data_IF_934903163902
#
_entry.id   IF_934903163902
#
_cell.length_a   1.000
_cell.length_b   1.000
_cell.length_c   1.000
_cell.angle_alpha   90.00
_cell.angle_beta   90.00
_cell.angle_gamma   90.00
#
_symmetry.space_group_name_H-M   'P 1'
#
loop_
_entity.id
_entity.type
_entity.pdbx_description
1 polymer ?
#
# COMPACT_ATOMS: atom_id res chain seq x y z
N UNK A 1 -8.40 -5.93 1.62
CA UNK A 1 -7.72 -5.32 2.78
C UNK A 1 -7.56 -4.00 2.35
N UNK A 2 -7.73 -3.20 2.78
CA UNK A 2 -7.10 -2.02 2.49
C UNK A 2 -6.17 -1.19 4.19
N UNK A 3 -5.19 -0.45 4.20
CA UNK A 3 -4.51 0.10 5.18
C UNK A 3 -4.79 1.66 5.15
N UNK A 4 -4.40 2.01 6.28
CA UNK A 4 -4.38 3.72 6.24
C UNK A 4 -3.53 3.97 5.67
N UNK A 5 -3.99 5.14 4.56
CA UNK A 5 -2.69 6.29 4.13
C UNK A 5 -2.33 7.28 4.62
N UNK A 6 -1.30 8.59 4.06
CA UNK A 6 -1.27 9.33 4.73
C UNK A 6 -0.22 9.48 5.90
N UNK A 7 1.12 8.92 5.75
CA UNK A 7 2.41 8.80 6.52
C UNK A 7 3.49 9.05 5.82
N UNK A 8 4.67 9.47 6.70
CA UNK A 8 6.31 9.33 5.81
C UNK A 8 6.81 7.94 5.51
N UNK A 9 6.26 6.71 5.87
CA UNK A 9 6.46 5.89 5.96
C UNK A 9 7.48 5.08 6.60
N UNK A 10 7.83 6.23 8.32
CA UNK A 10 8.59 6.37 8.83
C UNK A 10 7.31 5.76 10.49
N UNK A 11 6.01 5.64 10.09
CA UNK A 11 5.43 5.49 11.25
C UNK A 11 4.07 4.61 10.63
N UNK A 12 3.31 4.31 11.18
CA UNK A 12 2.14 3.89 10.84
C UNK A 12 0.58 4.50 11.03
N UNK A 13 -0.23 4.19 10.91
CA UNK A 13 -1.61 4.75 11.12
C UNK A 13 -2.46 4.48 11.80
N UNK A 14 -3.58 4.93 13.15
CA UNK A 14 -4.75 4.73 13.08
C UNK A 14 -5.97 4.32 11.87
N UNK A 15 -7.02 3.64 12.68
CA UNK A 15 -8.58 3.92 11.84
C UNK A 15 -9.32 4.97 12.24
N UNK A 16 -8.90 5.17 13.65
CA UNK A 16 -9.24 6.36 14.76
C UNK A 16 -9.48 7.62 13.47
N UNK A 17 -10.59 8.44 13.72
CA UNK A 17 -10.32 9.70 12.98
C UNK A 17 -10.53 10.18 11.34
N UNK A 18 -10.18 8.98 10.53
CA UNK A 18 -10.21 9.19 9.23
C UNK A 18 -11.67 8.07 8.82
N UNK A 19 -12.68 9.23 7.87
CA UNK A 19 -13.55 8.18 6.95
C UNK A 19 -12.99 7.58 6.08
N UNK A 20 -12.39 6.39 5.93
CA UNK A 20 -11.98 5.27 4.75
C UNK A 20 -13.13 4.91 4.25
N UNK A 21 -14.53 5.23 4.50
CA UNK A 21 -15.39 4.50 3.87
C UNK A 21 -15.56 4.86 2.53
N UNK A 22 -15.03 6.18 1.94
CA UNK A 22 -15.14 6.45 0.09
C UNK A 22 -13.47 5.46 -0.26
N UNK A 23 -12.88 5.03 0.52
CA UNK A 23 -11.72 4.29 -0.48
C UNK A 23 -12.61 2.51 -0.40
N UNK A 24 -13.22 2.29 0.86
CA UNK A 24 -13.47 1.11 0.84
C UNK A 24 -15.26 0.40 0.37
N UNK A 25 -16.44 1.55 0.35
CA UNK A 25 -17.51 1.81 0.25
C UNK A 25 -17.88 1.30 -1.08
N UNK A 26 -17.23 1.35 -2.32
CA UNK A 26 -17.16 1.31 -3.93
C UNK A 26 -16.99 -0.33 -3.88
N UNK A 27 -16.01 -0.96 -3.38
CA UNK A 27 -15.57 -2.52 -3.14
C UNK A 27 -16.89 -3.05 -2.62
N UNK A 28 -16.98 -2.80 -1.51
CA UNK A 28 -18.35 -3.40 -0.53
C UNK A 28 -19.42 -3.12 -1.73
N UNK A 29 -20.24 -2.33 -1.85
CA UNK A 29 -21.06 -2.16 -3.42
C UNK A 29 -20.50 -2.91 -4.34
N UNK A 30 -19.62 -3.09 -4.99
CA UNK A 30 -19.36 -4.10 -5.97
C UNK A 30 -19.49 -5.54 -5.89
N UNK A 31 -19.48 -5.62 -4.04
CA UNK A 31 -19.99 -7.20 -3.81
C UNK A 31 -18.70 -8.11 -3.04
N UNK A 32 -17.51 -7.15 -3.01
CA UNK A 32 -16.03 -7.38 -2.13
C UNK A 32 -16.57 -7.69 -0.65
N UNK A 33 -16.06 -8.07 -0.07
CA UNK A 33 -16.01 -7.89 1.77
C UNK A 33 -14.53 -6.75 1.66
N UNK A 34 -14.68 -5.77 2.13
CA UNK A 34 -13.71 -5.01 1.99
C UNK A 34 -13.45 -4.96 3.63
N UNK A 35 -12.38 -5.09 4.00
CA UNK A 35 -11.46 -4.98 5.48
C UNK A 35 -10.65 -3.99 5.81
N UNK A 36 -10.99 -3.05 6.39
CA UNK A 36 -10.15 -2.02 7.05
C UNK A 36 -8.51 -2.47 8.43
N UNK A 37 -7.76 -2.27 8.23
CA UNK A 37 -6.56 -2.50 9.37
C UNK A 37 -5.71 -1.35 10.02
N UNK A 38 -5.57 -1.33 10.85
CA UNK A 38 -4.66 -0.17 11.59
C UNK A 38 -3.00 -0.50 11.44
N UNK A 39 -1.87 0.25 11.04
CA UNK A 39 -0.67 0.36 11.30
C UNK A 39 -0.15 0.82 12.40
N UNK A 40 0.87 -0.60 12.97
CA UNK A 40 1.34 0.16 14.18
C UNK A 40 2.44 1.31 14.12
N UNK A 41 2.50 1.79 15.16
CA UNK A 41 3.13 2.76 15.81
C UNK A 41 2.51 4.56 15.13
N UNK A 42 1.17 4.54 15.49
CA UNK A 42 0.43 5.64 15.18
C UNK A 42 0.70 7.08 15.54
N UNK A 43 1.05 8.29 15.14
CA UNK A 43 1.05 9.18 15.92
C UNK A 43 0.08 10.32 15.52
N UNK A 44 -0.37 10.89 16.78
CA UNK A 44 -1.54 11.68 16.91
C UNK A 44 -1.19 13.27 17.34
N UNK A 45 0.31 13.34 17.46
CA UNK A 45 1.28 14.60 18.05
C UNK A 45 2.67 14.93 17.21
N UNK A 46 2.69 15.74 15.77
CA UNK A 46 4.11 15.38 15.17
C UNK A 46 4.76 16.55 16.15
N UNK A 47 4.38 17.00 17.20
CA UNK A 47 5.89 18.39 17.64
C UNK A 47 5.74 16.89 18.59
N UNK A 48 5.40 15.72 19.42
CA UNK A 48 5.61 15.18 20.16
C UNK A 48 7.28 14.16 19.47
N UNK A 49 8.40 14.62 19.89
CA UNK A 49 9.82 13.74 19.40
C UNK A 49 9.60 12.44 20.00
N UNK A 50 9.19 11.90 21.62
CA UNK A 50 8.87 11.24 22.40
C UNK A 50 7.94 9.79 21.77
N UNK A 51 6.93 10.67 21.40
CA UNK A 51 6.03 10.06 20.81
C UNK A 51 6.70 9.75 19.12
N UNK A 52 6.83 10.10 18.16
CA UNK A 52 7.00 9.84 17.05
C UNK A 52 8.66 8.82 17.35
N UNK A 53 9.06 8.97 17.75
CA UNK A 53 10.13 7.91 18.66
C UNK A 53 9.75 6.74 18.60
N UNK A 54 8.65 6.62 19.44
CA UNK A 54 7.83 5.21 20.04
C UNK A 54 6.81 5.03 18.67
N UNK A 55 6.07 5.36 17.87
CA UNK A 55 5.87 5.60 16.74
C UNK A 55 6.54 4.42 15.85
N UNK A 56 7.79 4.98 15.79
CA UNK A 56 8.50 4.70 14.70
C UNK A 56 9.06 3.22 15.05
N UNK A 57 9.31 3.14 16.38
CA UNK A 57 9.67 1.60 16.88
C UNK A 57 9.25 0.68 17.01
N UNK A 58 7.46 0.80 16.62
CA UNK A 58 6.47 0.04 16.56
C UNK A 58 6.34 -0.26 15.16
N UNK A 59 6.35 0.52 14.30
CA UNK A 59 6.13 0.35 12.76
C UNK A 59 7.72 -0.44 12.37
N UNK A 60 8.42 -0.16 12.88
CA UNK A 60 9.83 -1.04 11.97
C UNK A 60 9.36 -2.57 12.84
N UNK A 61 9.21 -2.38 14.09
CA UNK A 61 8.86 -3.63 14.39
C UNK A 61 7.91 -4.78 14.29
N UNK A 62 6.97 -4.06 13.26
CA UNK A 62 5.56 -4.53 12.37
C UNK A 62 5.96 -5.01 11.33
N UNK A 63 7.78 -4.40 11.00
CA UNK A 63 7.82 -4.24 9.47
C UNK A 63 7.07 -3.64 8.86
N UNK A 64 7.30 -2.58 8.85
CA UNK A 64 6.58 -1.47 7.82
C UNK A 64 5.30 -1.92 7.65
N UNK A 65 4.39 -2.67 8.44
CA UNK A 65 3.14 -2.79 7.71
C UNK A 65 2.97 -4.28 7.88
N UNK A 66 4.07 -4.52 6.98
CA UNK A 66 3.43 -6.31 6.61
C UNK A 66 3.24 -7.30 8.20
N UNK A 67 4.03 -6.98 9.53
CA UNK A 67 2.83 -7.86 10.18
C UNK A 67 1.69 -7.84 10.35
N UNK A 68 0.99 -6.41 10.48
CA UNK A 68 -0.29 -5.86 10.31
C UNK A 68 -1.29 -6.72 9.55
N UNK A 69 -0.50 -6.59 8.49
CA UNK A 69 -1.24 -7.00 6.92
C UNK A 69 -1.09 -8.71 7.42
N UNK A 70 -0.28 -9.23 8.18
CA UNK A 70 -0.17 -10.80 8.02
C UNK A 70 -1.50 -10.77 9.10
N UNK A 71 -1.53 -10.68 10.19
CA UNK A 71 -2.45 -10.71 10.92
C UNK A 71 -4.08 -10.22 10.48
N UNK A 72 -4.19 -9.53 9.46
CA UNK A 72 -5.11 -9.54 8.94
C UNK A 72 -5.92 -10.26 8.01
N UNK A 73 -4.74 -11.00 7.07
CA UNK A 73 -4.83 -12.14 6.22
C UNK A 73 -5.67 -13.22 7.02
N UNK A 74 -4.62 -13.70 8.29
CA UNK A 74 -4.94 -14.96 9.03
C UNK A 74 -6.72 -14.52 10.02
N UNK A 75 -6.32 -13.45 10.17
CA UNK A 75 -7.96 -13.22 10.77
C UNK A 75 -8.97 -13.54 9.53
N UNK A 76 -9.12 -12.94 8.78
CA UNK A 76 -9.83 -13.51 7.21
C UNK A 76 -9.99 -14.57 7.39
N UNK A 77 -8.80 -15.77 7.07
CA UNK A 77 -8.77 -16.78 6.83
C UNK A 77 -10.11 -17.73 7.63
N UNK A 78 -9.40 -17.42 9.15
CA UNK A 78 -9.90 -18.35 10.41
C UNK A 78 -11.20 -17.68 10.73
N UNK A 79 -11.20 -16.43 10.91
CA UNK A 79 -12.84 -16.30 11.34
C UNK A 79 -13.69 -15.32 10.64
N UNK A 80 -13.87 -15.53 9.02
CA UNK A 80 -14.85 -15.22 7.74
C UNK A 80 -14.97 -16.41 7.06
N UNK A 81 -16.03 -17.28 7.36
CA UNK A 81 -15.85 -18.27 6.43
C UNK A 81 -16.58 -18.33 5.02
N UNK A 82 -17.11 -17.04 5.23
CA UNK A 82 -17.98 -16.54 3.71
C UNK A 82 -16.59 -16.06 2.90
N UNK A 83 -15.11 -15.37 3.78
CA UNK A 83 -14.61 -15.30 1.99
C UNK A 83 -14.14 -16.22 1.70
N UNK A 84 -13.93 -16.62 0.28
CA UNK A 84 -12.64 -17.26 -0.68
C UNK A 84 -11.30 -17.42 -0.19
N UNK A 85 -10.29 -18.21 0.88
CA UNK A 85 -9.19 -17.73 1.09
C UNK A 85 -8.36 -17.16 0.14
N UNK A 86 -8.53 -18.04 -1.51
CA UNK A 86 -7.76 -17.82 -2.34
C UNK A 86 -8.09 -16.67 -3.49
N UNK A 87 -9.21 -15.62 -2.71
CA UNK A 87 -9.42 -14.40 -3.32
C UNK A 87 -9.23 -13.11 -2.30
N UNK A 88 -7.96 -13.49 -1.50
CA UNK A 88 -7.42 -12.20 -0.67
C UNK A 88 -6.74 -11.07 -1.66
N UNK A 89 -7.41 -9.94 -1.99
CA UNK A 89 -6.88 -8.78 -2.84
C UNK A 89 -6.42 -7.50 -1.15
N UNK A 90 -5.30 -6.92 -1.60
CA UNK A 90 -4.70 -6.09 -1.43
C UNK A 90 -4.59 -4.82 -2.19
N UNK A 91 -5.20 -3.38 -1.29
CA UNK A 91 -5.57 -1.84 -2.18
C UNK A 91 -4.74 -1.21 -1.52
N UNK A 92 -4.55 0.23 -1.68
CA UNK A 92 -3.93 1.10 -0.83
C UNK A 92 -3.53 2.62 -1.05
N UNK A 93 -3.76 3.33 -0.80
CA UNK A 93 -3.21 4.44 -1.57
C UNK A 93 -2.29 5.17 -0.87
N UNK A 94 -1.39 6.19 -1.53
CA UNK A 94 -0.33 6.22 -1.31
C UNK A 94 0.98 5.56 -0.52
N UNK A 95 0.84 6.00 0.62
CA UNK A 95 1.74 5.06 1.98
C UNK A 95 1.47 3.48 2.09
N UNK A 96 0.25 3.99 2.15
CA UNK A 96 -1.17 2.43 2.19
C UNK A 96 -0.67 1.65 0.65
N UNK A 97 -0.39 2.10 -0.57
CA UNK A 97 0.04 1.59 -1.75
C UNK A 97 0.81 1.00 -1.72
N UNK A 98 2.01 1.81 -0.97
CA UNK A 98 3.46 0.87 -0.60
C UNK A 98 3.24 -0.15 0.31
N UNK A 99 2.23 -0.56 1.46
CA UNK A 99 1.96 -1.15 2.41
C UNK A 99 1.43 -2.72 1.54
N UNK A 100 0.73 -1.86 0.28
CA UNK A 100 0.06 -3.52 -0.49
C UNK A 100 1.29 -3.74 -1.60
N UNK A 101 2.22 -3.31 -1.93
CA UNK A 101 3.33 -3.14 -2.16
C UNK A 101 3.76 -4.72 -1.31
N UNK A 102 4.12 -4.24 -0.41
CA UNK A 102 5.15 -4.65 0.95
C UNK A 102 4.39 -5.99 0.80
N UNK A 103 3.08 -5.89 0.91
CA UNK A 103 2.36 -7.16 1.08
C UNK A 103 2.27 -7.93 0.14
N UNK A 104 2.11 -7.81 -1.01
CA UNK A 104 2.34 -8.69 -2.13
C UNK A 104 3.97 -9.31 -2.07
N UNK A 105 4.61 -8.51 -1.99
CA UNK A 105 5.83 -9.15 -2.05
C UNK A 105 6.25 -10.35 -0.91
N UNK A 106 5.19 -9.89 -0.09
CA UNK A 106 6.27 -10.69 1.51
C UNK A 106 5.07 -11.82 1.54
N UNK A 107 3.43 -12.24 1.25
CA UNK A 107 2.79 -13.02 1.14
C UNK A 107 2.51 -13.14 -0.31
N UNK A 108 3.10 -14.00 -1.15
CA UNK A 108 2.70 -14.06 -2.72
C UNK A 108 2.18 -15.56 -2.94
N UNK A 109 1.92 -16.10 -1.84
CA UNK A 109 0.75 -17.14 -1.90
C UNK A 109 -0.64 -16.54 -1.45
N UNK A 110 -0.78 -15.93 -0.63
CA UNK A 110 -2.27 -15.44 -0.16
C UNK A 110 -2.08 -14.19 -0.12
N UNK A 111 -1.96 -13.47 -0.96
CA UNK A 111 -2.32 -11.98 -2.43
C UNK A 111 -2.51 -12.98 -3.08
N UNK A 112 -3.64 -12.73 -4.01
CA UNK A 112 -4.61 -13.10 -5.06
C UNK A 112 -4.23 -11.80 -6.45
N UNK A 113 -3.88 -11.02 -5.61
CA UNK A 113 -3.66 -9.59 -6.77
C UNK A 113 -3.41 -8.44 -5.98
N UNK A 114 -3.14 -7.53 -6.34
CA UNK A 114 -2.55 -6.36 -5.38
C UNK A 114 -3.42 -4.68 -6.52
N UNK A 115 -3.68 -4.24 -5.54
CA UNK A 115 -3.79 -2.86 -6.06
C UNK A 115 -3.06 -1.72 -5.24
N UNK A 116 -2.06 -0.61 -6.30
CA UNK A 116 -1.46 0.33 -5.35
C UNK A 116 -1.85 1.86 -6.59
N UNK A 117 -2.41 2.70 -5.84
CA UNK A 117 -2.59 4.09 -6.55
C UNK A 117 -1.96 5.22 -5.46
N UNK A 118 -1.20 6.13 -6.51
CA UNK A 118 -0.23 7.01 -6.01
C UNK A 118 0.74 6.62 -4.97
N UNK A 119 1.67 4.74 -5.36
CA UNK A 119 2.24 4.14 -4.52
C UNK A 119 4.12 4.81 -4.07
N UNK A 120 4.34 5.50 -3.11
CA UNK A 120 5.94 5.79 -2.79
C UNK A 120 6.10 4.46 -3.18
N UNK A 121 7.06 4.18 -4.64
CA UNK A 121 7.63 2.47 -4.92
C UNK A 121 9.31 2.34 -4.12
N UNK A 122 9.59 3.60 -3.86
CA UNK A 122 11.20 4.06 -3.34
C UNK A 122 11.07 4.89 -2.29
N UNK A 123 11.04 4.52 -0.74
CA UNK A 123 11.33 4.82 0.85
C UNK A 123 12.48 5.43 0.56
N UNK A 124 13.30 4.48 -0.17
CA UNK A 124 15.00 5.02 0.03
C UNK A 124 15.48 6.27 -0.97
N UNK A 125 15.23 6.62 -1.52
CA UNK A 125 15.00 7.97 -2.77
C UNK A 125 14.00 9.02 -2.33
N UNK A 126 13.01 8.39 -1.93
CA UNK A 126 12.12 9.74 -1.01
C UNK A 126 12.35 10.21 0.28
N UNK A 127 13.57 9.47 0.68
CA UNK A 127 14.19 10.07 2.40
C UNK A 127 15.17 10.45 1.90
N UNK A 128 16.01 10.38 0.49
CA UNK A 128 17.42 10.54 0.21
C UNK A 128 17.78 12.08 0.94
N UNK A 129 17.26 13.07 0.17
CA UNK A 129 17.49 14.50 0.68
C UNK A 129 16.99 14.71 2.35
N UNK A 130 16.80 14.31 3.16
CA UNK A 130 16.04 14.37 4.54
C UNK A 130 17.09 14.13 5.04
N UNK A 131 17.53 15.42 6.04
CA UNK A 131 18.92 15.46 6.70
C UNK A 131 19.37 14.32 7.88
N UNK A 132 19.82 13.57 6.96
CA UNK A 132 20.25 12.26 7.65
C UNK A 132 20.49 11.92 9.10
N UNK A 133 21.36 12.88 9.72
CA UNK A 133 21.98 13.05 10.69
C UNK A 133 20.99 13.14 12.05
N UNK A 134 19.95 14.00 11.70
CA UNK A 134 19.05 14.47 12.42
C UNK A 134 17.68 13.42 12.58
N UNK A 135 17.08 12.81 11.40
CA UNK A 135 16.70 11.82 11.10
C UNK A 135 17.26 10.38 11.66
N UNK A 136 18.60 10.48 11.47
CA UNK A 136 18.51 9.01 12.12
C UNK A 136 18.93 9.36 13.92
N UNK A 137 18.61 10.29 14.45
CA UNK A 137 18.50 10.69 15.94
C UNK A 137 17.02 10.36 16.58
N UNK A 138 16.20 10.64 15.44
CA UNK A 138 14.65 10.08 15.60
C UNK A 138 14.38 9.12 15.60
N UNK A 139 15.08 8.56 14.53
CA UNK A 139 14.69 7.41 13.62
C UNK A 139 15.66 6.23 13.41
N UNK A 140 16.51 6.16 14.39
CA UNK A 140 17.56 4.82 14.46
C UNK A 140 17.06 4.05 13.07
N UNK A 141 18.08 3.85 12.42
CA UNK A 141 18.09 2.50 11.56
C UNK A 141 17.36 3.29 10.24
N UNK A 142 16.64 3.99 10.18
CA UNK A 142 15.87 3.98 8.98
C UNK A 142 15.82 3.57 7.73
N UNK A 143 17.58 4.25 7.36
CA UNK A 143 17.94 3.92 6.29
C UNK A 143 17.96 2.41 5.92
N UNK A 144 18.28 1.64 6.57
CA UNK A 144 17.96 0.50 6.43
C UNK A 144 16.95 -0.29 6.25
N UNK A 145 15.62 0.43 6.95
CA UNK A 145 14.29 -0.27 7.37
C UNK A 145 13.99 0.47 5.52
N UNK A 146 14.07 1.95 4.90
CA UNK A 146 13.99 2.16 3.86
C UNK A 146 14.58 0.54 2.34
N UNK A 147 15.68 0.74 2.85
CA UNK A 147 16.36 -0.30 1.58
C UNK A 147 15.94 -1.42 2.09
N UNK A 148 14.80 -1.78 3.21
CA UNK A 148 14.28 -3.09 3.54
C UNK A 148 12.85 -3.51 2.49
N UNK A 149 12.60 -2.06 3.33
CA UNK A 149 10.82 -1.64 2.31
C UNK A 149 10.84 -0.81 1.25
N UNK A 150 11.41 -0.92 0.46
CA UNK A 150 11.45 -0.20 -0.98
C UNK A 150 11.19 -1.26 -1.73
N UNK A 151 9.40 -0.97 -2.20
CA UNK A 151 9.04 -2.48 -3.41
C UNK A 151 9.89 -2.24 -4.46
N UNK A 152 10.58 -1.24 -5.17
CA UNK A 152 11.24 -1.30 -6.21
C UNK A 152 12.34 -2.37 -6.38
N UNK A 153 12.51 -2.54 -5.11
CA UNK A 153 14.54 -2.90 -5.41
C UNK A 153 13.97 -4.43 -4.88
N UNK A 154 12.76 -5.28 -4.83
CA UNK A 154 12.12 -6.54 -5.11
C UNK A 154 11.15 -6.59 -5.68
N UNK A 155 11.33 -5.76 -6.95
CA UNK A 155 10.23 -5.95 -7.78
C UNK A 155 10.19 -7.38 -8.88
N UNK A 156 10.87 -8.07 -8.54
CA UNK A 156 11.16 -8.99 -8.93
C UNK A 156 9.90 -10.46 -7.86
N UNK A 157 10.12 -10.04 -6.77
CA UNK A 157 9.24 -10.80 -5.87
C UNK A 157 7.57 -10.41 -5.86
N UNK A 158 7.36 -9.68 -6.71
CA UNK A 158 5.66 -9.29 -6.79
C UNK A 158 5.37 -10.05 -8.07
N UNK A 159 4.42 -11.33 -7.74
CA UNK A 159 3.96 -11.94 -8.71
C UNK A 159 2.45 -12.45 -8.90
N UNK A 160 1.93 -11.81 -8.19
CA UNK A 160 0.47 -11.95 -8.26
C UNK A 160 0.06 -10.17 -9.15
N UNK A 161 -1.19 -10.71 -10.14
CA UNK A 161 -1.53 -9.60 -10.83
C UNK A 161 -1.62 -8.38 -10.06
N UNK A 162 -0.82 -7.11 -10.85
CA UNK A 162 -0.87 -6.04 -9.79
C UNK A 162 -1.70 -4.96 -10.70
N UNK A 163 -2.43 -3.91 -10.51
CA UNK A 163 -2.68 -2.52 -10.55
C UNK A 163 -2.09 -1.43 -10.01
N UNK A 164 -1.26 -1.17 -10.73
CA UNK A 164 -1.06 0.50 -10.55
C UNK A 164 -1.59 1.69 -11.42
N UNK A 165 -2.01 2.75 -10.31
CA UNK A 165 -2.43 3.78 -10.48
C UNK A 165 -2.08 5.41 -10.37
N UNK A 166 -2.06 5.95 -11.35
CA UNK A 166 -1.47 7.48 -11.20
C UNK A 166 -2.07 8.64 -11.34
N UNK A 167 -2.22 9.75 -10.95
CA UNK A 167 -2.84 10.64 -11.97
C UNK A 167 -1.84 11.88 -12.31
N UNK A 168 -1.73 12.33 -13.63
CA UNK A 168 -0.20 13.39 -13.67
C UNK A 168 0.14 14.16 -13.11
N UNK A 169 -1.56 14.85 -12.86
CA UNK A 169 -1.58 16.42 -11.83
C UNK A 169 -1.53 15.83 -10.42
N UNK A 170 -1.28 14.72 -10.08
CA UNK A 170 -0.57 14.31 -8.65
C UNK A 170 0.45 15.41 -7.93
N UNK A 171 -0.11 16.17 -7.04
CA UNK A 171 0.79 16.93 -6.75
C UNK A 171 1.70 16.57 -5.10
N UNK A 172 1.48 15.61 -4.44
CA UNK A 172 2.39 14.66 -3.76
C UNK A 172 3.59 13.66 -4.21
N UNK A 173 2.89 12.95 -5.18
CA UNK A 173 3.69 11.78 -5.93
C UNK A 173 4.17 12.09 -7.34
N UNK A 174 4.72 12.48 -7.56
CA UNK A 174 5.63 11.94 -9.10
C UNK A 174 4.81 10.88 -10.13
N UNK A 175 4.45 11.24 -11.26
CA UNK A 175 3.48 10.33 -11.90
C UNK A 175 4.99 9.30 -12.25
N UNK A 176 5.89 9.88 -12.88
CA UNK A 176 6.96 9.04 -13.08
C UNK A 176 7.46 8.18 -12.41
N UNK A 177 7.14 8.17 -10.71
CA UNK A 177 7.62 6.95 -9.69
C UNK A 177 6.68 5.88 -9.84
N UNK A 178 5.18 5.80 -9.63
CA UNK A 178 4.43 4.79 -10.33
C UNK A 178 5.20 3.74 -11.83
N UNK A 179 5.01 5.26 -12.60
CA UNK A 179 5.14 4.45 -14.11
C UNK A 179 6.89 3.26 -13.94
N UNK A 180 7.71 4.03 -13.21
CA UNK A 180 8.91 3.36 -13.09
C UNK A 180 8.89 1.70 -11.78
N UNK A 181 8.22 2.20 -11.15
CA UNK A 181 7.35 0.81 -10.69
C UNK A 181 6.74 -0.31 -11.60
N UNK A 182 5.66 0.40 -12.38
CA UNK A 182 5.25 -0.53 -13.37
C UNK A 182 6.17 -1.34 -14.24
N UNK A 183 7.02 -0.17 -15.06
CA UNK A 183 7.99 -0.76 -15.51
C UNK A 183 9.28 -1.81 -15.24
N UNK A 184 9.99 -1.63 -13.69
CA UNK A 184 10.24 -2.77 -13.28
C UNK A 184 10.04 -3.86 -12.66
N UNK A 185 8.42 -4.12 -12.50
CA UNK A 185 7.52 -5.60 -12.24
C UNK A 185 7.41 -6.24 -13.62
N UNK A 186 6.94 -5.43 -14.66
CA UNK A 186 6.88 -5.73 -15.90
C UNK A 186 8.33 -6.85 -16.77
N UNK A 187 9.24 -6.33 -15.51
CA UNK A 187 10.58 -7.35 -16.66
C UNK A 187 10.11 -8.57 -15.56
N UNK A 188 9.99 -8.83 -14.47
CA UNK A 188 9.45 -9.96 -13.68
C UNK A 188 7.93 -10.66 -13.86
N UNK A 189 6.96 -9.93 -14.05
CA UNK A 189 5.63 -10.06 -14.16
C UNK A 189 4.56 -10.19 -15.02
N UNK A 190 4.03 -10.71 -16.12
CA UNK A 190 3.60 -9.75 -17.32
C UNK A 190 1.83 -10.01 -16.84
N UNK A 191 1.29 -9.62 -15.70
CA UNK A 191 0.25 -9.62 -15.38
C UNK A 191 0.30 -8.21 -14.46
N UNK A 192 1.14 -7.18 -15.11
CA UNK A 192 1.11 -5.66 -14.75
C UNK A 192 0.72 -5.00 -15.48
N UNK A 193 -0.94 -4.12 -14.83
CA UNK A 193 -1.74 -3.60 -15.38
C UNK A 193 -1.30 -1.80 -15.05
N UNK A 194 -0.82 -1.16 -15.64
CA UNK A 194 -0.46 -0.04 -15.16
C UNK A 194 -1.64 1.28 -15.89
N UNK A 195 -2.49 1.72 -15.22
CA UNK A 195 -3.50 2.91 -15.66
C UNK A 195 -3.27 4.78 -15.07
N UNK A 196 -3.22 5.17 -16.06
CA UNK A 196 -3.26 6.50 -15.80
C UNK A 196 -4.37 7.64 -16.18
N UNK A 197 -4.91 9.04 -15.25
CA UNK A 197 -5.69 9.74 -15.80
C UNK A 197 -4.58 11.03 -15.09
N UNK A 198 -5.83 12.18 -16.49
CA UNK A 198 -4.74 13.50 -16.57
C UNK A 198 -4.85 14.43 -15.52
N UNK A 199 -6.20 14.16 -14.47
CA UNK A 199 -6.57 15.06 -13.43
C UNK A 199 -6.93 14.21 -12.09
N UNK A 200 -6.96 14.93 -11.05
CA UNK A 200 -7.49 14.75 -9.92
C UNK A 200 -6.69 14.68 -8.96
N UNK A 201 -5.81 14.79 -8.90
CA UNK A 201 -4.89 15.37 -8.15
C UNK A 201 -4.13 13.82 -7.50
N UNK A 202 -3.70 13.50 -6.36
CA UNK A 202 -3.28 12.75 -5.67
C UNK A 202 -4.50 11.74 -5.05
N UNK A 203 -5.09 12.24 -4.42
CA UNK A 203 -7.00 11.15 -3.68
C UNK A 203 -7.80 11.28 -4.34
N UNK A 204 -8.71 12.64 -5.04
CA UNK A 204 -9.85 12.49 -5.74
C UNK A 204 -9.70 11.36 -7.06
N UNK A 205 -8.22 11.83 -7.48
CA UNK A 205 -8.59 10.51 -8.72
C UNK A 205 -8.38 9.60 -8.46
N UNK A 206 -7.81 8.77 -7.43
CA UNK A 206 -8.00 7.16 -7.01
C UNK A 206 -9.43 7.54 -6.58
N UNK A 207 -10.56 8.21 -6.14
CA UNK A 207 -11.41 7.85 -5.77
C UNK A 207 -12.40 7.49 -7.06
N UNK A 208 -12.36 8.93 -7.87
CA UNK A 208 -13.11 9.11 -8.73
C UNK A 208 -13.24 8.10 -10.04
N UNK A 209 -11.84 7.26 -10.18
CA UNK A 209 -11.15 6.96 -11.77
C UNK A 209 -10.57 5.82 -11.24
N UNK A 210 -9.67 5.62 -10.35
CA UNK A 210 -9.13 4.65 -9.81
C UNK A 210 -9.58 3.51 -9.16
N UNK A 211 -10.30 4.09 -8.21
CA UNK A 211 -11.12 2.69 -7.50
C UNK A 211 -12.44 1.84 -8.46
N UNK A 212 -13.29 2.66 -9.55
CA UNK A 212 -13.85 1.75 -10.93
C UNK A 212 -13.14 1.32 -11.68
N UNK A 213 -11.19 1.45 -11.90
CA UNK A 213 -11.07 0.51 -12.92
C UNK A 213 -10.72 0.00 -12.22
N UNK A 214 -9.68 0.07 -11.06
CA UNK A 214 -9.57 -1.21 -10.05
C UNK A 214 -10.76 -2.27 -9.92
N UNK A 215 -11.79 -1.75 -9.39
CA UNK A 215 -13.01 -2.81 -9.39
C UNK A 215 -13.27 -3.73 -10.58
N UNK A 216 -13.55 -3.17 -11.80
CA UNK A 216 -13.31 -3.40 -13.03
C UNK A 216 -12.05 -4.38 -13.86
N UNK A 217 -11.18 -3.91 -13.00
CA UNK A 217 -9.82 -5.04 -13.34
C UNK A 217 -10.01 -6.48 -12.63
N UNK A 218 -10.65 -6.00 -11.39
CA UNK A 218 -10.90 -7.32 -10.46
C UNK A 218 -11.27 -8.73 -10.86
N UNK A 219 -12.18 -7.71 -11.16
CA UNK A 219 -13.61 -8.69 -12.33
C UNK A 219 -13.08 -9.27 -12.96
N UNK A 220 -12.01 -9.13 -14.14
CA UNK A 220 -11.42 -9.55 -14.98
C UNK A 220 -10.43 -10.92 -14.36
N UNK A 221 -9.92 -10.36 -13.39
CA UNK A 221 -8.80 -11.36 -12.25
C UNK A 221 -9.97 -12.59 -11.92
N UNK A 222 -11.07 -12.53 -11.41
CA UNK A 222 -11.74 -13.36 -11.25
C UNK A 222 -12.50 -14.26 -12.20
N UNK A 223 -12.40 -13.67 -13.23
CA UNK A 223 -13.25 -14.35 -14.02
C UNK A 223 -12.02 -15.39 -14.56
N UNK A 224 -10.96 -14.96 -14.68
CA UNK A 224 -9.83 -15.60 -15.39
C UNK A 224 -9.60 -16.91 -14.08
N UNK A 225 -9.62 -16.78 -13.07
CA UNK A 225 -9.73 -17.68 -12.14
C UNK A 225 -10.62 -19.34 -11.77
N UNK A 226 -11.49 -19.08 -12.82
CA UNK A 226 -12.78 -19.77 -12.42
C UNK A 226 -12.82 -20.94 -13.65
N UNK A 227 -11.88 -20.77 -14.33
CA UNK A 227 -11.35 -21.82 -15.34
C UNK A 227 -9.64 -22.35 -15.19
#
# INVERSE_FOLDING_TARGET
LVAPAGTNLLQGNPLDGADYHDETLPYAEAGFLSIQYSLDGAVYNEDDTAEMTKAYRQFRAAGAGTVNTRCVIEFVKQRLPEVDPRRIYVAGHSSAGTVSLLAAETFPNDVAACIAYAPCSDPEAFHADAPGFLLNTIFPGFRSLDQHYSPIRKADQLKCPLFLFQATDDSVVEAAETKKMAEAARKHNNQVTYSEVGFGDHYDSMIQQGIPKAISWLRTIDASRQH
#
